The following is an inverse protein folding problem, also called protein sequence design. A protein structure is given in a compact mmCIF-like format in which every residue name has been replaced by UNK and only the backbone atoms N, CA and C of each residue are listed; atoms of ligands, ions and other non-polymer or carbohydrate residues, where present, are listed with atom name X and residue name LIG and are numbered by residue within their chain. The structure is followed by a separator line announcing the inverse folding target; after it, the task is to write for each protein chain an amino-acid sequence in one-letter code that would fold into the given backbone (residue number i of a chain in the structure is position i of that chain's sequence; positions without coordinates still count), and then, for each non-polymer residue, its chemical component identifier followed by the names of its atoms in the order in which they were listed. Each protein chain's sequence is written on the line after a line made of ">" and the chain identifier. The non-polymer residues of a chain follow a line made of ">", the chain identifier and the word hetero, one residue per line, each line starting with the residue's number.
data_IF_345974813914
#
_entry.id   IF_345974813914
#
_cell.length_a   1.000
_cell.length_b   1.000
_cell.length_c   1.000
_cell.angle_alpha   90.00
_cell.angle_beta   90.00
_cell.angle_gamma   90.00
#
_symmetry.space_group_name_H-M   'P 1'
#
loop_
_entity.id
_entity.type
_entity.pdbx_description
1 polymer ?
#
# COMPACT_ATOMS: atom_id res chain seq x y z
N UNK A 1 7.08 -6.85 -19.89
CA UNK A 1 6.45 -6.32 -19.01
C UNK A 1 6.89 -6.69 -17.85
N UNK A 2 7.07 -5.46 -17.09
CA UNK A 2 7.96 -6.22 -15.53
C UNK A 2 6.49 -6.51 -14.67
N UNK A 3 6.81 -7.19 -13.70
CA UNK A 3 6.62 -8.28 -12.74
C UNK A 3 6.97 -7.70 -11.44
N UNK A 4 5.66 -7.72 -10.85
CA UNK A 4 6.36 -7.37 -8.80
C UNK A 4 5.02 -8.72 -8.20
N UNK A 5 5.64 -8.88 -6.96
CA UNK A 5 4.38 -9.93 -6.43
C UNK A 5 4.75 -9.13 -4.56
N UNK A 6 3.86 -9.25 -4.12
CA UNK A 6 3.52 -9.37 -2.42
C UNK A 6 3.21 -10.43 -2.08
N UNK A 7 3.01 -10.83 -1.16
CA UNK A 7 2.90 -11.92 -0.75
C UNK A 7 2.35 -11.97 1.25
N UNK A 8 0.88 -11.69 1.59
CA UNK A 8 0.86 -11.77 3.07
C UNK A 8 0.87 -13.02 3.76
N UNK A 9 1.43 -13.98 3.01
CA UNK A 9 2.13 -15.23 3.72
C UNK A 9 3.89 -15.03 4.09
N UNK A 10 4.14 -14.06 3.71
CA UNK A 10 5.61 -13.08 3.61
C UNK A 10 5.64 -12.23 4.34
N UNK A 11 5.32 -11.90 6.02
CA UNK A 11 5.80 -10.81 6.59
C UNK A 11 6.97 -11.20 7.42
N UNK A 12 7.10 -9.46 7.96
CA UNK A 12 7.97 -9.52 9.22
C UNK A 12 7.69 -10.09 10.10
N UNK A 13 8.50 -10.55 11.24
CA UNK A 13 7.75 -11.24 12.54
C UNK A 13 7.06 -10.64 13.15
N UNK A 14 6.89 -8.74 13.12
CA UNK A 14 6.07 -8.45 13.63
C UNK A 14 4.66 -8.29 13.03
N UNK A 15 4.63 -8.68 11.81
CA UNK A 15 3.61 -8.42 10.95
C UNK A 15 3.36 -6.94 10.25
N UNK A 16 4.33 -5.73 10.48
CA UNK A 16 4.03 -4.16 10.04
C UNK A 16 5.05 -3.90 8.61
N UNK A 17 5.93 -5.26 8.08
CA UNK A 17 6.59 -4.74 6.92
C UNK A 17 5.97 -6.10 6.01
N UNK A 18 5.72 -6.10 5.03
CA UNK A 18 4.91 -6.75 3.80
C UNK A 18 6.83 -6.44 2.65
N UNK A 19 6.79 -7.75 1.96
CA UNK A 19 8.01 -7.29 1.16
C UNK A 19 7.55 -7.15 -0.64
N UNK A 20 7.66 -6.35 -1.15
CA UNK A 20 7.14 -6.33 -2.79
C UNK A 20 8.59 -6.82 -3.51
N UNK A 21 8.37 -7.85 -4.07
CA UNK A 21 9.70 -8.02 -4.74
C UNK A 21 9.24 -8.32 -6.18
N UNK A 22 10.20 -7.03 -7.03
CA UNK A 22 10.04 -6.80 -8.53
C UNK A 22 10.99 -7.69 -9.15
N UNK A 23 10.74 -8.73 -10.03
CA UNK A 23 11.67 -9.49 -10.46
C UNK A 23 13.00 -8.95 -11.43
N UNK A 24 14.23 -9.29 -11.57
CA UNK A 24 15.17 -8.32 -11.99
C UNK A 24 14.85 -6.84 -11.93
N UNK A 25 14.98 -6.50 -10.69
CA UNK A 25 14.96 -4.99 -9.78
C UNK A 25 15.46 -5.38 -8.18
N UNK A 26 14.27 -5.73 -7.66
CA UNK A 26 14.86 -6.42 -5.91
C UNK A 26 13.77 -6.27 -5.40
N UNK A 27 13.44 -6.32 -4.34
CA UNK A 27 12.86 -6.54 -3.10
C UNK A 27 12.62 -5.20 -2.36
N UNK A 28 11.62 -4.91 -2.08
CA UNK A 28 11.59 -3.69 -1.13
C UNK A 28 10.49 -3.75 0.09
N UNK A 29 11.00 -3.22 1.30
CA UNK A 29 10.00 -3.39 2.36
C UNK A 29 8.54 -2.30 1.85
N UNK A 30 7.19 -2.64 2.18
CA UNK A 30 5.98 -2.13 1.65
C UNK A 30 5.30 -2.14 3.37
N UNK A 31 4.27 -1.68 3.32
CA UNK A 31 2.76 -1.70 3.80
C UNK A 31 2.29 -1.25 3.24
N UNK A 32 1.07 -2.16 3.74
CA UNK A 32 -0.65 -1.79 3.49
C UNK A 32 -1.34 -1.38 4.42
N UNK A 33 -2.78 -0.93 4.45
CA UNK A 33 -3.13 -0.27 5.50
C UNK A 33 -2.74 0.34 6.40
N UNK A 34 -3.58 0.96 7.79
CA UNK A 34 -3.17 1.61 8.87
C UNK A 34 -3.75 0.72 10.32
N UNK A 35 -3.06 1.30 10.85
CA UNK A 35 -3.21 1.32 12.58
C UNK A 35 -3.30 -0.59 12.54
N UNK A 36 -4.29 -1.20 12.94
CA UNK A 36 -4.49 -2.60 12.93
C UNK A 36 -4.81 -3.43 12.05
N UNK A 37 -4.78 -2.71 10.81
CA UNK A 37 -5.64 -2.79 9.86
C UNK A 37 -3.74 -3.60 8.64
N UNK A 38 -2.96 -2.83 9.21
CA UNK A 38 -1.69 -3.33 8.39
C UNK A 38 -1.16 -4.49 8.27
N UNK A 39 -0.98 -4.72 6.86
CA UNK A 39 -0.79 -5.99 6.38
C UNK A 39 -1.45 -6.90 6.55
N UNK A 40 -3.09 -6.77 6.98
CA UNK A 40 -4.02 -8.00 6.67
C UNK A 40 -4.76 -8.26 6.43
N UNK A 41 -4.95 -9.04 5.28
CA UNK A 41 -5.78 -9.52 4.06
C UNK A 41 -7.13 -9.35 4.39
N UNK A 42 -7.57 -10.23 5.74
CA UNK A 42 -8.74 -10.37 6.45
C UNK A 42 -9.64 -9.30 6.73
N UNK A 43 -9.50 -8.06 6.63
CA UNK A 43 -9.37 -6.89 6.69
C UNK A 43 -10.11 -5.58 5.40
N UNK A 44 -9.81 -6.55 4.29
CA UNK A 44 -9.36 -5.52 3.05
C UNK A 44 -10.93 -5.17 2.40
N UNK A 45 -11.75 -5.50 3.16
CA UNK A 45 -13.38 -5.58 3.05
C UNK A 45 -13.64 -4.20 3.89
N UNK A 46 -12.84 -3.39 4.79
CA UNK A 46 -13.03 -2.49 5.64
C UNK A 46 -12.43 -1.22 5.09
N UNK A 47 -12.44 0.59 5.35
CA UNK A 47 -12.10 1.21 4.87
C UNK A 47 -10.72 1.62 5.59
N UNK A 48 -9.72 1.98 4.80
CA UNK A 48 -8.40 2.53 4.94
C UNK A 48 -7.53 0.84 5.44
N UNK A 49 -8.26 -0.01 4.95
CA UNK A 49 -7.12 -1.19 5.43
C UNK A 49 -6.47 -1.73 4.51
N UNK A 50 -5.85 -2.76 4.64
CA UNK A 50 -4.74 -3.32 3.91
C UNK A 50 -5.30 -3.64 1.82
N UNK A 51 -4.66 -3.38 1.17
CA UNK A 51 -4.97 -3.70 -0.48
C UNK A 51 -5.82 -4.65 -0.27
N UNK A 52 -6.59 -5.50 -1.36
CA UNK A 52 -7.24 -6.48 -0.94
C UNK A 52 -6.49 -7.53 -2.09
N UNK A 53 -6.51 -9.07 -1.76
CA UNK A 53 -5.51 -10.05 -2.78
C UNK A 53 -6.14 -9.79 -4.31
N UNK A 54 -4.98 -10.17 -5.04
CA UNK A 54 -5.52 -9.76 -6.68
C UNK A 54 -4.15 -9.36 -7.54
N UNK A 55 -4.39 -9.36 -8.78
CA UNK A 55 -3.92 -8.86 -9.65
C UNK A 55 -3.97 -7.40 -10.03
N UNK A 56 -3.14 -6.34 -10.21
CA UNK A 56 -3.00 -4.75 -10.15
C UNK A 56 -1.95 -4.35 -11.26
N UNK A 57 -2.64 -3.39 -12.26
CA UNK A 57 -1.76 -3.15 -13.01
C UNK A 57 -0.98 -1.40 -12.64
N UNK A 58 0.31 -1.28 -12.66
CA UNK A 58 0.95 0.05 -12.19
C UNK A 58 0.60 1.00 -13.60
N UNK A 59 -0.27 1.86 -13.81
CA UNK A 59 -0.39 2.94 -14.39
C UNK A 59 -0.17 4.37 -13.83
N UNK A 60 0.17 4.71 -15.07
CA UNK A 60 -0.07 6.36 -14.63
C UNK A 60 -0.98 7.06 -13.49
N UNK A 61 -0.94 7.79 -12.57
CA UNK A 61 -2.34 8.22 -11.87
C UNK A 61 -2.60 9.02 -13.01
N UNK A 62 -4.09 8.83 -12.97
CA UNK A 62 -5.25 9.38 -14.08
C UNK A 62 -5.00 11.18 -13.26
N UNK A 63 -4.63 11.88 -14.08
CA UNK A 63 -4.27 13.30 -13.62
C UNK A 63 -5.91 13.83 -13.34
N UNK A 64 -6.97 13.33 -13.56
CA UNK A 64 -8.32 14.11 -13.01
C UNK A 64 -8.06 14.69 -13.75
N UNK A 65 -9.79 15.67 -13.52
CA UNK A 65 -10.00 17.21 -13.89
C UNK A 65 -8.43 18.10 -13.16
N UNK A 66 -8.86 19.34 -13.88
CA UNK A 66 -7.91 20.14 -13.26
C UNK A 66 -7.95 20.50 -11.37
N UNK A 67 -9.20 20.23 -11.33
CA UNK A 67 -9.18 20.24 -9.85
C UNK A 67 -8.48 19.14 -8.81
N UNK A 68 -8.61 18.19 -9.22
CA UNK A 68 -7.55 17.18 -8.71
C UNK A 68 -6.03 17.17 -8.79
N UNK A 69 -5.25 18.27 -10.00
CA UNK A 69 -4.60 18.22 -9.96
C UNK A 69 -3.98 19.57 -9.32
N UNK A 70 -4.81 20.59 -9.09
CA UNK A 70 -4.62 21.60 -8.36
C UNK A 70 -4.50 21.28 -7.01
N UNK A 71 -5.91 20.41 -6.48
CA UNK A 71 -5.88 19.54 -5.25
C UNK A 71 -4.70 18.78 -4.49
N UNK A 72 -4.06 17.84 -5.35
CA UNK A 72 -2.62 16.96 -5.15
C UNK A 72 -1.69 18.13 -5.17
N UNK A 73 -1.94 19.35 -5.48
CA UNK A 73 -0.17 20.25 -5.38
C UNK A 73 -0.55 21.08 -4.09
N UNK A 74 -2.04 21.37 -3.55
CA UNK A 74 -2.15 22.12 -2.59
C UNK A 74 -1.79 20.96 -1.39
N UNK A 75 -1.92 19.81 -1.65
CA UNK A 75 -1.50 18.67 -0.49
C UNK A 75 -0.23 18.62 -0.75
N UNK A 76 0.58 18.36 -1.81
CA UNK A 76 2.18 18.73 -1.44
C UNK A 76 2.72 19.85 -1.29
N UNK A 77 2.26 20.88 -1.38
CA UNK A 77 2.75 21.86 -0.77
C UNK A 77 2.62 22.55 0.74
N UNK A 78 1.27 22.35 1.31
CA UNK A 78 1.01 22.14 2.81
C UNK A 78 1.63 21.01 3.37
N UNK A 79 2.04 20.09 2.96
CA UNK A 79 3.12 18.63 3.63
C UNK A 79 4.23 19.61 3.36
N UNK A 80 4.79 20.22 2.72
CA UNK A 80 6.15 21.21 2.35
C UNK A 80 6.73 19.82 1.24
N UNK A 81 6.08 19.60 0.48
CA UNK A 81 6.98 19.39 -0.73
C UNK A 81 7.53 17.68 0.12
N UNK A 82 7.19 16.96 1.13
CA UNK A 82 7.74 15.68 1.80
C UNK A 82 7.11 14.83 1.15
N UNK A 83 6.16 14.62 0.39
CA UNK A 83 5.48 13.87 -0.24
C UNK A 83 4.69 14.54 -1.86
N UNK A 84 5.33 13.88 -3.21
CA UNK A 84 4.95 14.68 -4.10
C UNK A 84 3.53 13.76 -5.06
N UNK A 85 3.00 14.00 -4.70
CA UNK A 85 1.39 12.93 -4.80
C UNK A 85 1.48 13.13 -6.50
N UNK A 86 1.87 14.28 -7.14
CA UNK A 86 2.02 13.55 -9.17
C UNK A 86 3.17 12.31 -9.37
N UNK A 87 3.94 11.88 -8.78
CA UNK A 87 4.66 10.77 -8.90
C UNK A 87 4.61 9.43 -8.43
N UNK A 88 2.90 9.68 -8.34
CA UNK A 88 2.53 8.38 -7.42
C UNK A 88 2.20 7.59 -8.67
N UNK A 89 2.13 6.34 -8.67
CA UNK A 89 1.37 5.13 -9.61
C UNK A 89 0.22 4.92 -9.74
N UNK A 90 -1.17 4.84 -10.06
CA UNK A 90 -2.14 4.21 -9.77
C UNK A 90 -1.93 2.75 -9.99
N UNK A 91 -2.67 1.89 -9.14
CA UNK A 91 -2.92 0.31 -9.33
C UNK A 91 -4.35 -0.16 -9.46
N UNK A 92 -4.58 -0.03 -10.82
CA UNK A 92 -5.82 -0.56 -11.66
C UNK A 92 -6.17 -2.28 -11.27
N UNK A 93 -6.82 -2.46 -10.34
CA UNK A 93 -7.33 -3.86 -10.73
C UNK A 93 -7.60 -4.79 -11.87
N UNK A 94 -7.16 -5.82 -12.17
CA UNK A 94 -7.24 -7.08 -13.29
C UNK A 94 -8.92 -6.95 -13.69
N UNK A 95 -9.64 -6.94 -11.79
CA UNK A 95 -10.78 -7.94 -12.36
C UNK A 95 -11.97 -6.73 -13.13
N UNK A 96 -11.52 -5.50 -12.83
CA UNK A 96 -12.25 -4.10 -12.78
C UNK A 96 -11.67 -3.31 -14.42
N UNK A 97 -10.36 -3.40 -14.45
CA UNK A 97 -9.96 -2.79 -15.26
C UNK A 97 -9.83 -1.37 -14.96
N UNK A 98 -10.19 -0.94 -13.49
CA UNK A 98 -10.39 0.62 -12.85
C UNK A 98 -9.73 0.71 -11.90
N UNK A 99 -9.49 1.67 -11.49
CA UNK A 99 -9.10 2.37 -9.84
C UNK A 99 -9.90 2.16 -9.01
N UNK A 100 -10.52 0.56 -8.69
CA UNK A 100 -11.41 0.41 -7.83
C UNK A 100 -12.13 -0.84 -8.08
N UNK A 101 -12.36 -1.80 -6.77
CA UNK A 101 -12.96 -3.13 -7.05
C UNK A 101 -14.09 -3.09 -6.22
N UNK A 102 -15.10 -3.87 -5.76
CA UNK A 102 -16.19 -4.35 -4.44
C UNK A 102 -15.40 -5.35 -4.01
N UNK A 103 -15.17 -5.51 -2.52
CA UNK A 103 -14.53 -6.22 -2.12
C UNK A 103 -15.88 -6.58 -0.76
N UNK A 104 -16.32 -7.61 -0.67
CA UNK A 104 -17.03 -8.22 0.47
C UNK A 104 -18.49 -7.08 0.41
N UNK A 105 -19.17 -6.91 -0.37
CA UNK A 105 -20.08 -5.62 -0.69
C UNK A 105 -19.86 -3.62 -0.37
N UNK A 106 -18.16 -3.69 0.45
CA UNK A 106 -17.66 -2.62 0.04
C UNK A 106 -16.75 -1.95 -1.23
N UNK A 107 -17.02 -1.07 -1.70
CA UNK A 107 -16.33 -0.52 -2.84
C UNK A 107 -15.37 0.47 -2.37
N UNK A 108 -13.74 -0.25 -2.66
CA UNK A 108 -12.98 0.29 -2.35
C UNK A 108 -11.89 0.68 -3.16
N UNK A 109 -11.17 2.38 -3.35
CA UNK A 109 -10.93 2.40 -4.70
C UNK A 109 -9.65 3.56 -4.52
N UNK A 110 -8.78 3.87 -5.31
CA UNK A 110 -8.04 4.83 -5.50
C UNK A 110 -6.39 4.04 -4.42
N UNK A 111 -6.21 3.02 -5.48
CA UNK A 111 -5.25 2.65 -4.43
C UNK A 111 -3.96 2.79 -5.64
N UNK A 112 -2.57 3.04 -4.40
CA UNK A 112 -1.84 3.95 -5.08
C UNK A 112 -0.19 3.06 -4.81
N UNK A 113 0.49 2.93 -5.38
CA UNK A 113 2.23 3.10 -5.38
C UNK A 113 3.01 4.09 -5.33
N UNK A 114 3.21 4.30 -3.82
CA UNK A 114 3.84 6.09 -3.77
C UNK A 114 4.82 5.58 -1.95
N UNK A 115 5.88 6.46 -1.84
CA UNK A 115 6.47 6.16 -1.10
C UNK A 115 6.18 6.99 0.53
N UNK A 116 6.13 5.81 1.24
CA UNK A 116 6.20 6.68 2.84
C UNK A 116 6.56 8.72 2.69
N UNK A 117 6.38 9.85 3.58
CA UNK A 117 6.96 10.85 3.73
C UNK A 117 8.83 10.70 4.03
N UNK A 118 9.59 11.34 3.35
CA UNK A 118 10.67 11.30 3.68
C UNK A 118 11.28 11.03 5.23
N UNK A 119 10.24 11.23 5.85
CA UNK A 119 11.38 11.49 7.58
C UNK A 119 9.88 9.88 8.07
N UNK A 120 9.93 8.95 6.91
CA UNK A 120 8.97 7.88 7.59
C UNK A 120 7.09 7.83 7.93
N UNK A 121 7.09 9.41 7.98
CA UNK A 121 5.74 9.70 8.59
C UNK A 121 4.36 9.45 7.37
N UNK A 122 3.23 9.40 7.67
CA UNK A 122 2.63 9.16 6.03
C UNK A 122 1.49 7.99 6.55
N UNK A 123 0.11 7.26 5.84
CA UNK A 123 -0.52 6.31 6.10
C UNK A 123 -0.95 5.87 4.59
N UNK A 124 -1.19 4.64 4.35
CA UNK A 124 -1.44 3.62 3.61
C UNK A 124 -3.32 3.27 3.58
N UNK A 125 -4.10 3.84 2.70
CA UNK A 125 -5.65 3.42 3.30
C UNK A 125 -5.62 2.51 2.04
N UNK A 126 -4.88 1.52 2.01
CA UNK A 126 -5.00 0.22 0.78
C UNK A 126 -3.88 0.48 -0.05
N UNK A 127 -3.19 1.46 -0.01
CA UNK A 127 -2.28 1.37 -1.17
C UNK A 127 -1.23 0.43 -0.61
N UNK A 128 -0.21 -0.06 -2.02
CA UNK A 128 1.10 -0.38 -1.90
C UNK A 128 2.20 0.33 -1.28
N UNK A 129 2.48 0.66 -0.02
CA UNK A 129 3.55 2.41 0.21
C UNK A 129 4.66 1.24 0.65
N UNK A 130 5.77 1.74 0.07
CA UNK A 130 7.01 1.87 0.13
C UNK A 130 7.78 2.45 1.44
N UNK A 131 8.23 1.98 2.38
CA UNK A 131 8.76 2.51 3.55
C UNK A 131 9.87 3.36 3.42
N UNK A 132 10.37 3.63 2.42
CA UNK A 132 11.73 4.12 2.22
C UNK A 132 11.22 4.70 0.95
N UNK A 133 11.10 6.41 0.79
CA UNK A 133 11.26 6.99 -0.41
C UNK A 133 12.34 6.45 -1.34
N UNK A 134 13.30 6.79 -0.66
CA UNK A 134 14.52 6.22 -1.82
C UNK A 134 14.38 5.05 -2.73
N UNK A 135 13.45 4.30 -2.13
CA UNK A 135 13.11 2.86 -2.71
C UNK A 135 12.17 3.06 -3.88
N UNK A 136 11.18 3.89 -3.44
CA UNK A 136 10.31 4.31 -4.52
C UNK A 136 10.92 5.14 -5.93
N UNK A 137 11.81 6.10 -5.38
CA UNK A 137 12.47 6.68 -6.45
C UNK A 137 13.43 5.44 -7.43
N UNK A 138 14.02 4.68 -6.31
CA UNK A 138 14.93 3.92 -7.57
C UNK A 138 13.89 3.05 -8.58
N UNK A 139 12.78 2.45 -7.71
CA UNK A 139 11.85 1.47 -8.09
C UNK A 139 11.29 2.60 -9.42
N UNK A 140 10.70 3.86 -8.80
CA UNK A 140 9.96 4.57 -10.15
C UNK A 140 10.84 4.62 -11.25
N UNK A 141 11.93 5.03 -11.42
CA UNK A 141 12.79 5.43 -12.19
C UNK A 141 12.97 4.36 -13.28
N UNK A 142 13.43 3.00 -12.65
CA UNK A 142 13.14 1.64 -13.17
C UNK A 142 12.30 1.26 -14.40
N UNK A 143 10.82 1.76 -13.57
CA UNK A 143 9.61 1.20 -13.73
C UNK A 143 9.79 2.15 -15.12
N UNK A 144 9.77 3.54 -15.57
CA UNK A 144 9.53 4.69 -16.56
C UNK A 144 10.82 4.68 -17.15
N UNK A 145 11.84 3.71 -17.28
CA UNK A 145 12.97 3.51 -18.55
C UNK A 145 12.28 2.07 -19.45
N UNK A 146 11.18 1.73 -19.06
CA UNK A 146 10.95 1.03 -19.75
C UNK A 146 9.69 0.97 -20.27
N UNK A 147 9.36 0.37 -21.82
CA UNK A 147 8.13 0.95 -22.25
C UNK A 147 7.09 0.27 -21.69
N UNK A 148 6.24 0.87 -21.89
CA UNK A 148 4.47 0.45 -21.40
C UNK A 148 3.69 -0.69 -21.95
N UNK A 149 3.04 -1.02 -21.80
CA UNK A 149 2.85 -2.28 -22.51
C UNK A 149 0.99 -2.44 -22.77
N UNK A 150 0.43 -2.58 -23.45
CA UNK A 150 -1.12 -2.67 -23.28
C UNK A 150 -1.82 -4.13 -22.11
N UNK A 151 -2.47 -3.04 -21.30
CA UNK A 151 -3.50 -4.22 -20.57
C UNK A 151 -4.34 -5.32 -21.46
N UNK A 152 -4.30 -6.42 -21.01
CA UNK A 152 -5.02 -6.99 -21.62
C UNK A 152 -6.72 -7.16 -21.54
N UNK A 153 -7.62 -6.42 -22.07
CA UNK A 153 -9.21 -6.50 -21.85
C UNK A 153 -9.18 -4.53 -21.70
N UNK A 154 -7.76 -4.00 -20.82
CA UNK A 154 -8.13 -2.70 -20.67
C UNK A 154 -9.08 -1.34 -21.74
N UNK A 155 -8.78 -2.01 -23.25
CA UNK A 155 -9.54 -0.71 -23.54
C UNK A 155 -8.44 0.23 -23.55
N UNK A 156 -7.22 -0.11 -24.49
CA UNK A 156 -6.41 0.93 -24.18
C UNK A 156 -5.68 1.70 -23.36
N UNK A 157 -5.71 1.15 -21.92
CA UNK A 157 -5.07 1.42 -20.82
C UNK A 157 -3.66 0.68 -20.78
N UNK A 158 -2.66 1.37 -20.61
CA UNK A 158 -1.20 1.01 -20.45
C UNK A 158 -1.05 1.22 -18.97
N UNK A 159 0.63 0.25 -18.61
CA UNK A 159 1.19 0.03 -18.10
C UNK A 159 2.39 -0.36 -17.87
N UNK A 160 2.93 0.35 -16.54
CA UNK A 160 4.85 0.24 -16.45
C UNK A 160 4.56 -0.99 -16.09
N UNK A 161 4.13 -1.73 -14.98
CA UNK A 161 4.12 -3.34 -14.13
C UNK A 161 2.87 -3.75 -14.25
N UNK A 162 3.14 -5.04 -13.55
CA UNK A 162 2.04 -5.95 -13.15
C UNK A 162 2.59 -6.16 -11.41
N UNK A 163 1.57 -5.58 -10.53
CA UNK A 163 1.74 -6.22 -9.28
C UNK A 163 0.69 -7.63 -8.97
N UNK A 164 1.40 -8.78 -8.48
CA UNK A 164 0.15 -9.94 -8.07
C UNK A 164 0.38 -10.10 -6.66
N UNK A 165 -0.83 -9.63 -5.64
CA UNK A 165 -1.12 -9.33 -4.35
C UNK A 165 -1.41 -10.71 -3.91
N UNK A 166 -0.84 -11.60 -2.93
CA UNK A 166 -1.18 -13.32 -2.79
C UNK A 166 -1.56 -13.34 -1.27
N UNK A 167 -2.59 -13.97 -1.18
CA UNK A 167 -3.17 -14.17 0.25
C UNK A 167 -4.49 -14.60 0.16
N UNK A 168 -5.30 -15.27 0.93
CA UNK A 168 -6.79 -15.58 0.83
C UNK A 168 -7.38 -15.43 2.20
N UNK A 169 -8.43 -14.16 1.67
CA UNK A 169 -8.39 -13.66 2.57
C UNK A 169 -10.07 -14.38 3.81
N UNK A 170 -9.92 -14.04 4.97
CA UNK A 170 -11.22 -14.59 5.90
C UNK A 170 -11.77 -13.29 6.42
N UNK A 171 -12.63 -12.72 5.55
CA UNK A 171 -13.46 -11.66 5.88
C UNK A 171 -13.89 -11.28 7.83
N UNK A 172 -14.40 -12.88 8.14
CA UNK A 172 -14.87 -13.18 9.26
C UNK A 172 -14.01 -12.96 10.77
N UNK A 173 -12.77 -12.97 10.18
CA UNK A 173 -11.50 -12.55 11.17
C UNK A 173 -11.06 -11.67 11.52
N UNK A 174 -11.55 -10.42 11.00
CA UNK A 174 -10.60 -9.26 10.83
C UNK A 174 -11.26 -8.67 12.26
N UNK A 175 -12.31 -8.39 12.72
CA UNK A 175 -12.71 -7.65 14.04
C UNK A 175 -12.02 -8.98 15.11
N UNK A 176 -11.88 -9.61 15.26
CA UNK A 176 -11.11 -10.82 16.15
C UNK A 176 -9.28 -10.42 16.51
N UNK A 177 -8.95 -10.72 15.00
CA UNK A 177 -7.87 -10.54 14.77
C UNK A 177 -7.27 -9.01 15.17
N UNK A 178 -7.99 -8.20 15.07
CA UNK A 178 -8.33 -6.52 15.51
C UNK A 178 -8.09 -6.40 16.99
N UNK A 179 -8.74 -7.13 17.83
CA UNK A 179 -8.79 -6.65 18.76
C UNK A 179 -7.86 -7.48 19.71
N UNK A 180 -7.39 -8.60 18.97
CA UNK A 180 -6.28 -9.06 19.66
C UNK A 180 -4.74 -8.62 19.73
N UNK A 181 -4.59 -8.09 18.27
CA UNK A 181 -3.84 -6.92 18.23
C UNK A 181 -3.99 -5.54 18.84
N UNK A 182 -5.28 -5.20 18.93
CA UNK A 182 -5.17 -3.86 20.30
C UNK A 182 -4.79 -4.88 21.75
N UNK A 183 -5.15 -5.67 21.77
CA UNK A 183 -4.60 -5.76 23.20
C UNK A 183 -3.71 -6.54 23.52
N UNK A 184 -2.55 -6.77 22.57
CA UNK A 184 -1.16 -7.28 23.16
C UNK A 184 -0.49 -6.03 23.04
N UNK A 185 -0.77 -5.35 21.85
CA UNK A 185 0.16 -3.65 21.63
C UNK A 185 -0.53 -3.11 23.44
N UNK A 186 -1.32 -3.03 24.03
CA UNK A 186 -1.78 -2.57 25.65
C UNK A 186 -1.14 -3.04 26.65
N UNK A 187 -0.76 -4.53 26.57
CA UNK A 187 0.08 -5.54 26.95
C UNK A 187 1.71 -4.65 27.15
N UNK A 188 2.10 -4.94 26.36
CA UNK A 188 3.52 -4.74 25.57
C UNK A 188 3.74 -3.35 26.47
N UNK A 189 2.41 -2.02 26.13
CA UNK A 189 2.68 -0.71 26.60
C UNK A 189 3.03 -0.67 27.99
N UNK A 190 1.60 -1.24 28.92
CA UNK A 190 1.86 -1.84 30.10
C UNK A 190 3.38 -2.87 30.48
N UNK A 191 3.92 -3.45 30.44
CA UNK A 191 5.23 -3.86 30.28
C UNK A 191 6.08 -3.04 30.41
N UNK A 192 5.71 -2.66 28.91
CA UNK A 192 7.34 -1.27 28.91
C UNK A 192 7.41 -0.44 29.69
N UNK A 193 6.08 0.50 30.29
CA UNK A 193 5.93 1.23 31.88
C UNK A 193 6.03 0.81 33.29
N UNK A 194 5.84 -0.81 33.07
CA UNK A 194 6.18 -1.06 34.17
C UNK A 194 8.33 -1.28 34.31
N UNK A 195 8.53 -1.39 33.47
CA UNK A 195 9.66 -1.68 33.44
C UNK A 195 10.78 0.24 33.33
N UNK A 196 9.61 0.19 33.06
CA UNK A 196 10.19 2.10 33.01
C UNK A 196 10.43 2.65 34.69
N UNK A 197 9.18 2.14 35.18
CA UNK A 197 9.14 2.57 36.85
C UNK A 197 10.04 1.58 37.28
N UNK A 198 10.36 0.81 36.99
CA UNK A 198 11.45 -0.44 37.89
C UNK A 198 12.67 0.05 37.63
N UNK A 199 13.28 0.45 36.41
CA UNK A 199 14.48 0.99 36.57
C UNK A 199 14.92 2.54 36.91
N UNK A 200 13.50 3.33 37.21
CA UNK A 200 13.65 4.48 38.10
C UNK A 200 13.77 5.02 38.85
N UNK A 201 13.70 3.27 40.32
CA UNK A 201 13.80 2.83 41.65
C UNK A 201 15.02 2.46 41.98
#
# INVERSE_FOLDING_TARGET
>A
MQICMMDYGNLSADGKTAYLKCYGIGTFEVLTGVDFYINNPDCADHENAAIPPGTYWVTDRPAGSLYNRVRAEAIDAWHGYRNHHSEWFALFSDKTKRDGIMVNGLNRTGFRLHPLNSDGSGESWGCITLRRSSDFQHLRRLLLQRETFPVPGGNGLKAWARIDVRGTPDYSLCDKETEARKEADKRRTQQALKKRAENAE
#
